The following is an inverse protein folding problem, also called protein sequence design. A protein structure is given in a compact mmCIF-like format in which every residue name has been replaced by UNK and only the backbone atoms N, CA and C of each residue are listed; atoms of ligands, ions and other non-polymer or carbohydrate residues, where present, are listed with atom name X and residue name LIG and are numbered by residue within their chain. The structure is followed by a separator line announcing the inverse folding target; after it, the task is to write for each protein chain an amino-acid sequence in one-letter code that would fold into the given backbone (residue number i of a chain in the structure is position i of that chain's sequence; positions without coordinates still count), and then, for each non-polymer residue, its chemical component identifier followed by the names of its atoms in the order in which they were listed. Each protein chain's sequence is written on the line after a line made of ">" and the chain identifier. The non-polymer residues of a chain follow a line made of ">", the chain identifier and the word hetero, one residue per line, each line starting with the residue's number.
data_IF_955386646095
#
_entry.id   IF_955386646095
#
_cell.length_a   1.000
_cell.length_b   1.000
_cell.length_c   1.000
_cell.angle_alpha   90.00
_cell.angle_beta   90.00
_cell.angle_gamma   90.00
#
_symmetry.space_group_name_H-M   'P 1'
#
loop_
_entity.id
_entity.type
_entity.pdbx_description
1 polymer ?
#
# COMPACT_ATOMS: atom_id res chain seq x y z
N UNK A 1 24.21 17.95 12.61
CA UNK A 1 25.09 17.14 13.48
C UNK A 1 24.54 16.44 15.13
N UNK A 2 24.08 15.44 14.64
CA UNK A 2 23.80 14.84 16.11
C UNK A 2 25.00 14.53 16.29
N UNK A 3 25.56 15.22 18.00
CA UNK A 3 26.84 14.15 18.82
C UNK A 3 26.79 12.95 18.40
N UNK A 4 27.22 12.26 17.91
CA UNK A 4 27.23 10.21 18.08
C UNK A 4 27.80 10.15 19.29
N UNK A 5 27.40 10.18 20.33
CA UNK A 5 27.49 9.38 21.63
C UNK A 5 29.03 8.65 21.16
N UNK A 6 29.92 9.04 21.42
CA UNK A 6 31.26 8.04 22.04
C UNK A 6 30.87 7.39 22.54
N UNK A 7 31.04 5.56 22.28
CA UNK A 7 30.91 4.52 22.72
C UNK A 7 32.01 4.34 23.35
N UNK A 8 31.52 4.74 25.23
CA UNK A 8 32.21 4.82 26.10
C UNK A 8 31.74 3.35 26.28
N UNK A 9 33.01 2.23 26.23
CA UNK A 9 33.11 0.71 26.77
C UNK A 9 32.41 0.90 28.44
N UNK A 10 31.64 0.50 29.39
CA UNK A 10 31.14 0.83 30.15
C UNK A 10 31.80 -0.73 30.98
N UNK A 11 32.51 -0.20 32.32
CA UNK A 11 33.37 -1.35 32.50
C UNK A 11 32.48 -2.66 33.54
N UNK A 12 33.39 -3.39 33.07
CA UNK A 12 33.12 -4.67 33.17
C UNK A 12 32.42 -4.68 34.86
N UNK A 13 30.68 -5.22 34.81
CA UNK A 13 30.45 -4.29 36.29
C UNK A 13 29.69 -3.42 36.66
N UNK A 14 29.95 -2.20 35.52
CA UNK A 14 29.15 -1.14 35.95
C UNK A 14 27.05 -1.15 35.48
N UNK A 15 26.41 -0.71 36.14
CA UNK A 15 25.11 -1.06 35.45
C UNK A 15 25.07 0.22 34.13
N UNK A 16 24.02 -0.18 33.53
CA UNK A 16 23.89 0.02 32.13
C UNK A 16 23.42 1.85 31.75
N UNK A 17 23.75 2.02 31.31
CA UNK A 17 23.41 3.71 31.49
C UNK A 17 22.03 4.40 30.97
N UNK A 18 21.55 4.99 31.76
CA UNK A 18 20.43 5.33 31.80
C UNK A 18 19.76 5.61 30.55
N UNK A 19 18.42 5.16 30.15
CA UNK A 19 18.14 5.85 28.85
C UNK A 19 17.58 7.36 29.18
N UNK A 20 18.49 7.96 27.77
CA UNK A 20 17.93 9.27 28.02
C UNK A 20 16.16 10.60 28.48
N UNK A 21 16.47 11.18 29.63
CA UNK A 21 14.89 11.22 29.98
C UNK A 21 13.81 11.57 29.33
N UNK A 22 13.99 11.81 28.32
CA UNK A 22 12.80 12.23 27.06
C UNK A 22 12.87 11.31 26.04
N UNK A 23 13.61 10.03 26.48
CA UNK A 23 13.62 8.48 25.36
C UNK A 23 12.50 7.85 25.13
N UNK A 24 11.38 7.82 26.07
CA UNK A 24 9.77 7.40 26.16
C UNK A 24 9.02 8.64 25.18
N UNK A 25 9.37 9.79 25.20
CA UNK A 25 8.46 10.89 24.82
C UNK A 25 8.85 11.04 23.42
N UNK A 26 10.10 11.10 23.23
CA UNK A 26 10.28 11.22 21.76
C UNK A 26 9.73 9.66 21.14
N UNK A 27 9.99 8.66 21.40
CA UNK A 27 9.62 7.54 21.21
C UNK A 27 8.14 7.50 20.61
N UNK A 28 7.12 7.97 21.61
CA UNK A 28 6.11 8.02 21.20
C UNK A 28 5.53 9.13 20.22
N UNK A 29 6.25 10.18 20.22
CA UNK A 29 5.64 11.16 19.18
C UNK A 29 6.41 10.86 17.83
N UNK A 30 7.42 9.90 17.55
CA UNK A 30 7.41 9.54 16.73
C UNK A 30 6.76 8.38 15.86
N UNK A 31 6.28 7.68 16.92
CA UNK A 31 5.33 6.51 16.74
C UNK A 31 3.86 7.08 16.24
N UNK A 32 3.78 8.23 17.34
CA UNK A 32 2.26 9.05 17.08
C UNK A 32 2.28 10.05 15.56
N UNK A 33 3.32 10.29 15.41
CA UNK A 33 3.50 11.45 14.50
C UNK A 33 3.57 10.38 12.84
N UNK A 34 4.18 9.68 13.21
CA UNK A 34 4.32 8.00 12.02
C UNK A 34 2.91 7.35 11.24
N UNK A 35 2.00 7.33 12.59
CA UNK A 35 0.82 6.37 12.63
C UNK A 35 -0.15 7.78 12.13
N UNK A 36 -0.23 8.72 12.17
CA UNK A 36 -0.82 9.64 11.64
C UNK A 36 -0.94 9.62 10.32
N UNK A 37 0.28 9.66 10.08
CA UNK A 37 1.21 10.27 8.71
C UNK A 37 0.71 9.10 7.81
N UNK A 38 0.50 7.91 8.14
CA UNK A 38 0.64 6.75 7.64
C UNK A 38 -1.00 6.44 7.21
N UNK A 39 -1.96 6.64 8.68
CA UNK A 39 -3.27 6.76 8.21
C UNK A 39 -3.80 7.66 7.51
N UNK A 40 -3.12 8.90 7.12
CA UNK A 40 -3.68 9.66 5.89
C UNK A 40 -3.03 9.46 4.36
N UNK A 41 -1.67 8.73 4.43
CA UNK A 41 -1.26 8.03 3.09
C UNK A 41 -2.26 7.29 2.77
N UNK A 42 -2.34 6.44 4.15
CA UNK A 42 -3.69 5.34 3.61
C UNK A 42 -4.59 5.70 2.68
N UNK A 43 -5.38 6.66 3.45
CA UNK A 43 -6.25 7.41 3.11
C UNK A 43 -6.21 8.18 1.36
N UNK A 44 -5.21 8.57 1.18
CA UNK A 44 -5.25 9.39 -0.27
C UNK A 44 -4.96 7.99 -0.98
N UNK A 45 -4.23 7.30 -0.64
CA UNK A 45 -4.35 5.80 -1.60
C UNK A 45 -5.30 4.87 -1.79
N UNK A 46 -6.20 5.27 -0.81
CA UNK A 46 -7.51 4.54 -1.17
C UNK A 46 -7.91 5.47 -2.44
N UNK A 47 -8.01 6.59 -2.53
CA UNK A 47 -8.34 7.68 -3.28
C UNK A 47 -7.97 7.23 -4.47
N UNK A 48 -6.66 6.92 -4.48
CA UNK A 48 -6.14 6.45 -5.99
C UNK A 48 -6.32 5.23 -6.49
N UNK A 49 -6.72 4.63 -5.89
CA UNK A 49 -7.07 3.06 -6.18
C UNK A 49 -8.40 2.69 -6.35
N UNK A 50 -9.72 3.85 -5.95
CA UNK A 50 -10.81 3.74 -6.63
C UNK A 50 -10.97 4.64 -7.72
N UNK A 51 -9.81 5.66 -8.03
CA UNK A 51 -9.76 6.55 -8.96
C UNK A 51 -9.33 5.95 -10.35
N UNK A 52 -8.50 4.94 -10.02
CA UNK A 52 -7.43 3.86 -10.88
C UNK A 52 -8.50 2.88 -11.35
N UNK A 53 -8.93 2.10 -10.57
CA UNK A 53 -9.67 1.19 -10.97
C UNK A 53 -11.27 1.61 -11.73
N UNK A 54 -11.23 2.97 -11.69
CA UNK A 54 -12.73 3.80 -12.22
C UNK A 54 -11.84 3.87 -13.89
N UNK A 55 -10.96 4.57 -13.98
CA UNK A 55 -10.64 4.80 -14.77
C UNK A 55 -10.02 3.74 -15.98
N UNK A 56 -9.44 3.07 -15.76
CA UNK A 56 -8.85 1.45 -16.34
C UNK A 56 -10.35 0.62 -16.70
N UNK A 57 -11.24 0.51 -15.65
CA UNK A 57 -12.25 -0.23 -15.79
C UNK A 57 -12.95 0.73 -17.34
N UNK A 58 -13.43 2.11 -17.12
CA UNK A 58 -13.84 2.69 -17.93
C UNK A 58 -13.34 2.53 -19.56
N UNK A 59 -11.86 2.71 -19.22
CA UNK A 59 -11.45 2.90 -20.70
C UNK A 59 -11.07 1.61 -21.31
N UNK A 60 -11.36 0.60 -20.50
CA UNK A 60 -11.40 -0.90 -21.34
C UNK A 60 -13.16 -1.14 -21.48
N UNK A 61 -13.94 -0.73 -21.47
CA UNK A 61 -15.11 -0.24 -21.80
C UNK A 61 -15.09 0.83 -23.03
N UNK A 62 -14.13 1.65 -23.33
CA UNK A 62 -14.36 2.45 -24.52
C UNK A 62 -14.80 3.65 -24.16
N UNK A 63 -14.95 4.20 -22.85
CA UNK A 63 -15.92 5.25 -22.37
C UNK A 63 -14.58 6.54 -22.45
N UNK A 64 -15.34 7.45 -22.61
CA UNK A 64 -14.61 9.31 -22.08
C UNK A 64 -13.92 8.47 -20.55
N UNK A 65 -12.56 9.19 -20.53
CA UNK A 65 -12.18 9.03 -18.99
C UNK A 65 -12.15 10.53 -18.52
N UNK A 66 -12.11 11.06 -17.70
CA UNK A 66 -11.95 12.46 -17.37
C UNK A 66 -10.90 12.43 -15.51
N UNK A 67 -10.17 13.35 -15.28
CA UNK A 67 -9.17 13.04 -14.55
C UNK A 67 -10.13 13.85 -13.13
N UNK A 68 -11.43 14.49 -13.52
CA UNK A 68 -12.38 15.19 -12.39
C UNK A 68 -12.92 14.21 -12.14
N UNK A 69 -13.77 13.36 -13.22
CA UNK A 69 -14.26 11.94 -12.71
C UNK A 69 -14.02 10.74 -12.03
N UNK A 70 -12.76 10.80 -12.38
CA UNK A 70 -12.21 9.44 -11.37
C UNK A 70 -11.70 9.89 -9.98
N UNK A 71 -11.11 11.46 -9.76
CA UNK A 71 -10.98 11.67 -8.20
C UNK A 71 -12.38 11.93 -7.78
N UNK A 72 -13.16 12.55 -8.29
CA UNK A 72 -14.44 12.55 -7.70
C UNK A 72 -15.35 11.46 -7.09
N UNK A 73 -14.70 10.02 -7.59
CA UNK A 73 -15.33 8.83 -7.78
C UNK A 73 -14.55 8.43 -6.81
N UNK A 74 -13.22 8.37 -7.01
CA UNK A 74 -12.19 7.91 -5.94
C UNK A 74 -12.65 8.59 -4.08
N UNK A 75 -12.58 9.99 -3.89
CA UNK A 75 -13.01 10.75 -3.24
C UNK A 75 -14.26 10.50 -2.61
N UNK A 76 -15.36 9.98 -3.37
CA UNK A 76 -17.03 9.40 -2.78
C UNK A 76 -16.76 8.18 -2.26
N UNK A 77 -15.80 7.69 -2.57
CA UNK A 77 -15.60 6.01 -2.40
C UNK A 77 -14.32 5.27 -1.63
N UNK A 78 -13.09 6.64 -1.11
CA UNK A 78 -12.22 6.46 -0.18
C UNK A 78 -12.62 6.26 1.10
N UNK A 79 -13.67 6.61 1.79
CA UNK A 79 -14.08 6.45 3.33
C UNK A 79 -14.51 5.09 3.32
N UNK A 80 -15.01 4.30 2.49
CA UNK A 80 -15.53 3.27 2.50
C UNK A 80 -14.39 1.75 2.36
N UNK A 81 -13.36 2.13 1.59
CA UNK A 81 -12.09 1.15 0.99
C UNK A 81 -10.84 1.68 2.41
N UNK A 82 -11.30 2.88 2.74
CA UNK A 82 -9.93 3.31 4.07
C UNK A 82 -10.52 2.14 5.04
N UNK A 83 -12.01 2.24 5.67
CA UNK A 83 -11.77 1.26 6.68
C UNK A 83 -11.70 0.01 6.67
N UNK A 84 -12.14 -1.02 5.54
CA UNK A 84 -12.06 -1.61 5.02
C UNK A 84 -10.50 -2.34 4.83
N UNK A 85 -9.24 -1.70 4.44
CA UNK A 85 -8.23 -1.66 4.35
C UNK A 85 -7.63 -1.49 5.64
N UNK A 86 -8.02 -0.49 6.18
CA UNK A 86 -7.49 -0.58 7.70
C UNK A 86 -7.98 -2.48 8.50
N UNK A 87 -8.91 -2.55 8.38
CA UNK A 87 -9.55 -4.49 8.43
C UNK A 87 -8.23 -5.26 8.24
N UNK A 88 -7.80 -5.04 7.04
CA UNK A 88 -7.28 -5.85 6.29
C UNK A 88 -5.67 -5.58 6.76
N UNK A 89 -4.87 -4.70 6.57
CA UNK A 89 -4.14 -4.46 7.50
C UNK A 89 -3.50 -5.15 8.70
N UNK A 90 -4.28 -4.63 9.55
CA UNK A 90 -4.55 -5.23 10.88
C UNK A 90 -4.62 -6.58 10.70
N UNK A 91 -5.38 -7.66 10.02
CA UNK A 91 -5.55 -8.75 10.01
C UNK A 91 -3.75 -9.26 9.32
N UNK A 92 -3.69 -8.73 8.53
CA UNK A 92 -1.84 -9.24 7.39
C UNK A 92 -1.12 -8.85 9.00
N UNK A 93 -0.84 -7.55 9.68
CA UNK A 93 0.05 -7.59 10.43
C UNK A 93 -0.02 -8.28 11.53
N UNK A 94 -0.96 -9.00 12.29
CA UNK A 94 -1.46 -9.24 13.00
C UNK A 94 -0.28 -10.88 12.55
N UNK A 95 -0.70 -11.09 11.54
CA UNK A 95 -0.88 -12.91 10.78
C UNK A 95 0.60 -12.83 10.82
N UNK A 96 1.54 -11.14 9.89
CA UNK A 96 2.84 -11.35 10.40
C UNK A 96 3.60 -11.49 11.34
N UNK A 97 3.28 -10.86 12.46
CA UNK A 97 3.80 -11.02 13.92
C UNK A 97 3.60 -12.06 14.75
N UNK A 98 2.73 -12.74 14.50
CA UNK A 98 2.16 -14.32 14.84
C UNK A 98 3.27 -15.15 14.47
N UNK A 99 3.39 -15.40 13.05
CA UNK A 99 4.06 -16.48 12.18
C UNK A 99 4.14 -15.70 10.85
N UNK A 100 5.50 -15.37 10.05
CA UNK A 100 5.54 -15.08 8.56
C UNK A 100 4.64 -15.19 7.68
N UNK A 101 4.39 -17.04 8.16
CA UNK A 101 3.28 -17.75 6.72
C UNK A 101 2.42 -17.42 6.73
N UNK A 102 1.24 -17.16 8.07
CA UNK A 102 -0.07 -16.64 8.11
C UNK A 102 0.13 -15.29 7.63
N UNK A 103 1.18 -14.71 7.46
CA UNK A 103 0.78 -12.72 7.19
C UNK A 103 1.04 -13.08 5.55
N UNK A 104 1.78 -13.42 4.75
CA UNK A 104 1.78 -14.03 3.46
C UNK A 104 0.40 -14.60 2.86
N UNK A 105 0.31 -15.52 3.77
CA UNK A 105 -0.97 -16.27 3.08
C UNK A 105 -2.45 -14.92 3.14
N UNK A 106 -2.80 -14.42 4.28
CA UNK A 106 -3.81 -13.19 4.03
C UNK A 106 -3.12 -12.10 3.31
N UNK A 107 -2.02 -11.84 3.14
CA UNK A 107 -1.74 -10.62 1.87
C UNK A 107 -2.42 -11.11 0.54
N UNK A 108 -2.04 -12.65 0.83
CA UNK A 108 -2.40 -13.18 -1.14
C UNK A 108 -4.12 -13.34 -1.23
N UNK A 109 -4.78 -13.81 0.29
CA UNK A 109 -6.42 -14.01 0.09
C UNK A 109 -6.88 -13.00 0.11
N UNK A 110 -6.43 -11.96 0.72
CA UNK A 110 -7.17 -10.10 0.85
C UNK A 110 -6.86 -9.79 -0.59
N UNK A 111 -5.62 -10.29 -1.38
CA UNK A 111 -5.44 -9.30 -2.72
C UNK A 111 -6.08 -8.43 -3.51
N UNK A 112 -7.50 -9.25 -3.17
CA UNK A 112 -8.61 -9.17 -4.43
C UNK A 112 -9.88 -8.49 -3.50
N UNK A 113 -9.58 -8.41 -2.34
CA UNK A 113 -10.80 -7.12 -1.51
C UNK A 113 -10.86 -5.99 -2.28
N UNK A 114 -9.88 -5.23 -2.63
CA UNK A 114 -10.13 -3.81 -2.78
C UNK A 114 -11.26 -3.86 -4.03
N UNK A 115 -10.63 -4.92 -5.35
CA UNK A 115 -11.62 -4.85 -6.53
C UNK A 115 -13.41 -5.29 -5.84
N UNK A 116 -12.86 -6.18 -5.20
CA UNK A 116 -14.29 -6.81 -4.89
C UNK A 116 -15.23 -5.68 -4.02
N UNK A 117 -14.71 -5.00 -3.29
CA UNK A 117 -15.60 -3.76 -2.56
C UNK A 117 -15.68 -2.40 -3.41
N UNK A 118 -15.22 -2.60 -4.46
CA UNK A 118 -15.44 -1.68 -5.77
C UNK A 118 -17.01 -1.83 -6.13
N UNK A 119 -16.10 -2.98 -6.98
CA UNK A 119 -17.26 -3.93 -8.31
C UNK A 119 -18.75 -4.13 -7.34
N UNK A 120 -18.47 -4.99 -6.20
CA UNK A 120 -19.49 -6.13 -5.76
C UNK A 120 -20.50 -5.09 -4.46
N UNK A 121 -19.42 -4.24 -3.70
CA UNK A 121 -20.01 -3.72 -2.54
C UNK A 121 -20.66 -4.35 -1.09
N UNK A 122 -20.42 -6.09 -1.17
CA UNK A 122 -20.90 -6.78 0.02
C UNK A 122 -19.83 -7.15 0.15
N UNK A 123 -19.68 -7.46 1.41
CA UNK A 123 -18.50 -8.44 2.25
C UNK A 123 -17.35 -8.52 1.85
N UNK A 124 -16.28 -8.07 1.53
CA UNK A 124 -15.21 -7.86 0.56
C UNK A 124 -14.20 -9.15 1.01
N UNK A 125 -13.66 -9.24 2.50
CA UNK A 125 -13.05 -10.27 2.97
C UNK A 125 -13.71 -11.75 2.84
N UNK A 126 -14.49 -11.83 2.99
CA UNK A 126 -15.40 -13.16 2.81
C UNK A 126 -15.74 -13.84 1.72
N UNK A 127 -15.84 -12.65 1.06
CA UNK A 127 -16.07 -12.58 -0.41
C UNK A 127 -14.14 -12.89 -1.43
N UNK A 128 -13.46 -12.35 -1.45
CA UNK A 128 -12.16 -12.54 -1.38
C UNK A 128 -11.36 -13.63 -1.16
N UNK A 129 -11.57 -14.46 0.18
CA UNK A 129 -11.46 -15.92 0.18
C UNK A 129 -12.09 -17.26 -0.32
N UNK A 130 -13.61 -16.65 -0.64
CA UNK A 130 -14.16 -17.67 -1.24
C UNK A 130 -13.58 -17.37 -2.91
N UNK A 131 -13.09 -16.29 -3.33
CA UNK A 131 -12.68 -16.46 -4.71
C UNK A 131 -10.96 -17.61 -4.51
N UNK A 132 -10.26 -16.96 -3.58
CA UNK A 132 -9.17 -17.23 -3.24
C UNK A 132 -8.88 -18.90 -3.20
N UNK A 133 -9.85 -19.28 -2.52
CA UNK A 133 -9.93 -20.80 -2.22
C UNK A 133 -10.29 -21.50 -3.04
N UNK A 134 -11.31 -20.93 -3.84
CA UNK A 134 -11.84 -21.70 -5.35
C UNK A 134 -10.45 -21.95 -6.38
N UNK A 135 -9.73 -21.36 -6.57
CA UNK A 135 -8.75 -21.27 -7.71
C UNK A 135 -7.46 -20.67 -6.94
N UNK A 136 -6.79 -21.18 -5.79
CA UNK A 136 -5.46 -20.93 -5.32
C UNK A 136 -4.46 -20.72 -5.98
N UNK A 137 -4.37 -21.86 -7.58
CA UNK A 137 -3.48 -21.86 -7.78
C UNK A 137 -2.86 -20.61 -9.26
N UNK A 138 -4.62 -20.34 -9.61
CA UNK A 138 -4.27 -19.27 -10.72
C UNK A 138 -4.31 -17.92 -9.90
N UNK A 139 -4.75 -17.46 -8.97
CA UNK A 139 -4.78 -16.41 -8.68
C UNK A 139 -3.66 -16.30 -7.81
N UNK A 140 -3.01 -17.20 -6.72
CA UNK A 140 -1.58 -16.90 -6.47
C UNK A 140 -0.54 -16.82 -7.30
N UNK A 141 -0.49 -17.56 -8.23
CA UNK A 141 0.35 -17.39 -9.47
C UNK A 141 0.47 -15.52 -9.40
N UNK A 142 -0.82 -15.20 -10.03
CA UNK A 142 -0.94 -13.99 -10.15
C UNK A 142 -0.55 -12.74 -9.62
N UNK A 143 -0.81 -13.24 -8.52
CA UNK A 143 -1.05 -12.46 -6.65
C UNK A 143 0.82 -12.07 -6.84
N UNK A 144 0.98 -12.93 -6.61
CA UNK A 144 2.83 -13.53 -6.54
C UNK A 144 3.79 -12.76 -8.01
N UNK A 145 3.24 -12.95 -8.98
CA UNK A 145 3.71 -12.31 -9.73
C UNK A 145 3.82 -11.03 -9.84
N UNK A 146 2.26 -10.03 -10.12
CA UNK A 146 2.21 -8.78 -9.74
C UNK A 146 3.13 -8.68 -8.52
N UNK A 147 2.90 -8.99 -7.45
CA UNK A 147 3.84 -8.71 -6.02
C UNK A 147 4.89 -8.90 -6.18
N UNK A 148 5.43 -9.78 -7.14
CA UNK A 148 7.30 -9.77 -7.17
C UNK A 148 7.45 -8.38 -8.36
N UNK A 149 6.61 -8.12 -9.42
CA UNK A 149 7.19 -7.10 -9.95
C UNK A 149 6.71 -5.29 -8.88
N UNK A 150 5.92 -5.54 -8.18
CA UNK A 150 6.10 -4.48 -7.62
C UNK A 150 7.40 -4.31 -6.47
N UNK A 151 7.70 -5.68 -5.59
CA UNK A 151 8.65 -6.33 -5.15
C UNK A 151 10.20 -5.95 -5.93
N UNK A 152 10.57 -5.78 -6.71
CA UNK A 152 11.67 -5.56 -7.64
C UNK A 152 11.45 -4.33 -8.15
N UNK A 153 10.02 -3.40 -8.13
CA UNK A 153 10.55 -1.87 -8.38
C UNK A 153 10.55 -1.26 -7.19
N UNK A 154 10.23 -1.76 -6.07
CA UNK A 154 10.67 -1.09 -4.57
C UNK A 154 11.99 -1.38 -4.13
N UNK A 155 12.89 -2.88 -4.62
CA UNK A 155 14.43 -2.36 -4.39
C UNK A 155 15.17 -0.90 -5.21
N UNK A 156 14.79 -0.81 -6.47
CA UNK A 156 15.01 0.44 -6.97
C UNK A 156 14.64 1.63 -5.83
N UNK A 157 13.94 1.51 -4.93
CA UNK A 157 13.37 3.05 -4.52
C UNK A 157 14.18 3.23 -3.19
N UNK A 158 14.35 2.30 -2.44
CA UNK A 158 15.00 2.22 -1.33
C UNK A 158 16.65 2.89 -1.51
N UNK A 159 17.27 2.41 -2.32
CA UNK A 159 18.43 2.87 -3.06
C UNK A 159 18.30 4.08 -3.10
N UNK A 160 17.47 4.49 -4.14
CA UNK A 160 17.39 5.98 -5.01
C UNK A 160 16.84 6.96 -3.52
N UNK A 161 16.09 6.74 -2.68
CA UNK A 161 15.42 7.41 -1.49
C UNK A 161 17.01 7.38 -0.63
N UNK A 162 17.56 6.60 -0.21
CA UNK A 162 18.76 6.21 0.26
C UNK A 162 20.07 7.43 0.02
N UNK A 163 20.37 7.21 -1.58
CA UNK A 163 21.14 8.56 -2.33
C UNK A 163 20.69 9.64 -1.68
N UNK A 164 19.32 10.12 -2.11
CA UNK A 164 18.69 11.35 -1.87
C UNK A 164 19.09 11.95 -0.05
N UNK A 165 18.75 10.60 0.64
CA UNK A 165 18.57 11.22 2.26
C UNK A 165 20.35 11.43 2.37
N UNK A 166 20.91 10.62 1.85
CA UNK A 166 22.80 10.44 2.05
C UNK A 166 23.37 12.10 1.42
N UNK A 167 22.71 12.17 0.37
CA UNK A 167 23.09 14.05 -0.26
C UNK A 167 22.39 15.00 0.38
N UNK A 168 21.03 15.32 0.91
CA UNK A 168 20.99 16.10 1.90
C UNK A 168 21.68 16.58 3.24
N UNK A 169 22.53 15.58 3.62
CA UNK A 169 23.30 16.28 4.99
C UNK A 169 22.19 15.75 5.93
N UNK A 170 22.83 15.43 7.41
CA UNK A 170 22.22 15.45 8.39
C UNK A 170 21.20 16.22 8.79
N UNK A 171 19.99 15.83 7.72
CA UNK A 171 18.89 17.05 8.56
C UNK A 171 18.41 16.04 9.51
N UNK A 172 17.58 16.97 10.62
CA UNK A 172 16.62 16.54 11.55
C UNK A 172 15.31 15.59 10.75
N UNK A 173 15.14 14.82 11.47
CA UNK A 173 14.01 13.46 11.18
C UNK A 173 13.01 14.26 10.53
N UNK A 174 12.41 15.49 10.78
CA UNK A 174 11.30 16.15 10.59
C UNK A 174 12.18 17.63 9.52
N UNK A 175 12.99 17.93 8.68
CA UNK A 175 12.95 19.04 7.91
C UNK A 175 13.16 18.61 6.79
N UNK A 176 11.88 19.33 5.98
CA UNK A 176 11.48 19.22 4.78
C UNK A 176 12.38 20.67 3.72
N UNK A 177 13.45 19.76 3.19
CA UNK A 177 14.26 20.22 2.22
C UNK A 177 13.67 20.25 1.11
N UNK A 178 14.19 21.82 -0.05
CA UNK A 178 13.30 21.58 -1.51
C UNK A 178 13.99 20.35 -2.34
N UNK A 179 15.47 19.41 -1.78
CA UNK A 179 15.52 18.44 -2.11
C UNK A 179 15.47 17.46 -2.03
N UNK A 180 14.55 16.87 -0.43
CA UNK A 180 14.06 16.02 -0.10
C UNK A 180 12.28 16.14 -1.04
N UNK A 181 11.89 16.48 -1.22
CA UNK A 181 10.38 17.21 -2.12
C UNK A 181 11.04 16.66 -3.44
N UNK A 182 11.99 17.36 -4.04
CA UNK A 182 12.32 16.82 -5.41
C UNK A 182 12.72 15.36 -5.71
N UNK A 183 13.55 14.81 -4.27
CA UNK A 183 13.97 13.71 -4.58
C UNK A 183 12.57 12.53 -4.36
N UNK A 184 11.65 13.03 -3.38
CA UNK A 184 10.32 11.86 -3.38
C UNK A 184 9.52 12.21 -4.66
N UNK A 185 9.33 13.18 -5.44
CA UNK A 185 8.97 13.73 -6.78
C UNK A 185 9.14 12.54 -7.29
N UNK A 186 10.41 12.69 -8.03
CA UNK A 186 11.35 11.94 -8.74
C UNK A 186 11.03 10.07 -8.27
N UNK A 187 11.31 9.98 -7.19
CA UNK A 187 11.18 8.48 -6.63
C UNK A 187 9.61 8.20 -7.17
N UNK A 188 8.91 8.49 -6.74
CA UNK A 188 7.09 8.67 -7.23
C UNK A 188 7.06 8.24 -8.84
N UNK A 189 7.79 9.38 -8.80
CA UNK A 189 7.96 8.92 -10.82
C UNK A 189 8.06 7.83 -11.19
N UNK A 190 9.37 7.19 -10.60
CA UNK A 190 9.94 5.99 -11.02
C UNK A 190 9.00 4.63 -10.42
N UNK A 191 8.15 5.02 -9.60
CA UNK A 191 7.54 3.39 -8.68
C UNK A 191 5.91 3.61 -9.72
N UNK A 192 5.71 4.66 -10.19
CA UNK A 192 4.48 5.39 -11.23
C UNK A 192 3.68 3.69 -11.72
N UNK A 193 4.67 3.25 -12.69
CA UNK A 193 4.39 2.24 -13.55
C UNK A 193 4.01 1.04 -13.46
N UNK A 194 4.89 0.48 -12.07
CA UNK A 194 5.42 -0.41 -11.41
C UNK A 194 3.90 -0.52 -10.48
N UNK A 195 3.19 0.67 -10.06
CA UNK A 195 1.82 0.54 -9.49
C UNK A 195 0.83 0.77 -10.28
N UNK A 196 0.75 1.42 -11.55
CA UNK A 196 -0.29 0.89 -12.28
C UNK A 196 -0.25 -0.41 -12.79
N UNK A 197 0.70 -1.28 -13.26
CA UNK A 197 0.84 -2.34 -13.79
C UNK A 197 0.25 -3.31 -12.25
N UNK A 198 0.74 -3.34 -11.02
CA UNK A 198 -0.07 -3.51 -9.91
C UNK A 198 -1.78 -3.67 -9.74
N UNK A 199 -2.26 -2.34 -10.11
CA UNK A 199 -3.80 -2.29 -9.91
C UNK A 199 -4.33 -2.61 -11.16
N UNK A 200 -3.28 -2.79 -12.29
CA UNK A 200 -4.47 -3.50 -13.48
C UNK A 200 -4.08 -4.87 -13.33
N UNK A 201 -3.10 -5.38 -13.22
CA UNK A 201 -3.00 -7.06 -13.05
C UNK A 201 -4.18 -7.19 -11.65
N UNK A 202 -4.44 -6.55 -10.75
CA UNK A 202 -5.60 -6.86 -9.61
C UNK A 202 -6.68 -7.23 -10.37
N UNK A 203 -7.41 -5.74 -11.10
CA UNK A 203 -8.64 -5.90 -11.93
C UNK A 203 -8.96 -6.56 -12.40
N UNK A 204 -7.81 -7.09 -13.42
CA UNK A 204 -8.06 -8.14 -14.70
C UNK A 204 -7.77 -9.57 -13.97
N UNK A 205 -6.97 -9.83 -12.82
CA UNK A 205 -7.44 -10.77 -12.26
C UNK A 205 -8.67 -11.33 -11.87
N UNK A 206 -9.24 -10.09 -10.93
CA UNK A 206 -10.55 -10.35 -10.65
C UNK A 206 -12.05 -10.48 -11.83
N UNK A 207 -11.43 -9.68 -13.01
CA UNK A 207 -12.57 -9.95 -13.96
C UNK A 207 -12.62 -11.04 -14.40
N UNK A 208 -11.19 -11.62 -14.33
CA UNK A 208 -11.37 -13.42 -14.80
C UNK A 208 -11.61 -14.35 -13.95
N UNK A 209 -11.39 -13.82 -12.66
CA UNK A 209 -12.58 -14.69 -11.71
C UNK A 209 -13.31 -14.76 -11.45
N UNK A 210 -13.85 -13.36 -11.82
CA UNK A 210 -15.71 -12.94 -12.30
C UNK A 210 -16.23 -13.71 -13.54
N UNK A 211 -15.20 -13.97 -14.66
CA UNK A 211 -15.76 -14.12 -15.88
C UNK A 211 -16.33 -15.99 -15.69
N UNK A 212 -15.38 -16.66 -14.72
CA UNK A 212 -15.61 -18.14 -14.46
C UNK A 212 -17.23 -18.37 -13.81
N UNK A 213 -17.78 -17.35 -12.95
CA UNK A 213 -19.06 -17.67 -12.02
C UNK A 213 -20.33 -16.94 -13.13
N UNK A 214 -19.71 -16.47 -14.28
CA UNK A 214 -20.92 -15.76 -15.04
C UNK A 214 -20.18 -15.15 -16.38
N UNK A 215 -21.42 -14.80 -17.10
CA UNK A 215 -20.63 -13.67 -18.23
C UNK A 215 -20.21 -12.23 -17.70
N UNK A 216 -19.25 -11.57 -17.84
CA UNK A 216 -18.91 -9.94 -17.04
C UNK A 216 -17.97 -10.21 -18.73
N UNK A 217 -18.16 -8.52 -18.97
CA UNK A 217 -17.93 -7.56 -19.57
C UNK A 217 -17.26 -6.19 -19.03
N UNK A 218 -16.23 -5.47 -19.99
CA UNK A 218 -15.92 -4.32 -19.79
C UNK A 218 -17.08 -3.08 -19.51
N UNK A 219 -18.17 -3.68 -20.31
CA UNK A 219 -19.28 -2.16 -20.31
C UNK A 219 -19.83 -2.44 -18.91
N UNK A 220 -20.13 -3.79 -18.44
CA UNK A 220 -21.13 -4.37 -17.59
C UNK A 220 -20.19 -3.89 -15.99
N UNK A 221 -18.53 -4.26 -15.99
CA UNK A 221 -17.92 -3.60 -14.64
C UNK A 221 -17.90 -2.27 -14.81
N UNK A 222 -17.78 -1.53 -15.76
CA UNK A 222 -18.02 0.07 -15.76
C UNK A 222 -19.32 0.28 -15.28
N UNK A 223 -20.64 0.26 -15.81
CA UNK A 223 -21.88 0.06 -15.20
C UNK A 223 -22.06 -0.12 -13.69
N UNK A 224 -20.94 -0.97 -12.70
CA UNK A 224 -21.19 -1.33 -11.02
C UNK A 224 -20.60 -0.55 -10.71
N UNK A 225 -19.61 0.65 -11.21
CA UNK A 225 -19.13 1.51 -10.80
C UNK A 225 -20.10 2.80 -10.65
N UNK A 226 -20.97 2.79 -11.18
CA UNK A 226 -21.68 3.79 -11.89
C UNK A 226 -21.10 5.28 -12.14
#
# INVERSE_FOLDING_TARGET
>A
FYPHPTLTVTAPGEPPAPFPADYFRELLVFFGVALVVGVFALAVQCVGWAAGTWAVTRQAAGEPVTVGGALRYGLRRAPALWGWMLLVFAMVLVGAVFCYLPGIYLMCALSLAGPVLLFERVNPIARSFKIFHARLGQVLGRVLLVGLLATISSMVAVPVQMIISLAGGPAGAFEITAGTVVGSVVTVLLYLPAWLAYLIGLVVTYAEQRAHEGPVNSARLAAELG
#
